data_IF_034450235383
#
_entry.id   IF_034450235383
#
_cell.length_a   1.000
_cell.length_b   1.000
_cell.length_c   1.000
_cell.angle_alpha   90.00
_cell.angle_beta   90.00
_cell.angle_gamma   90.00
#
_symmetry.space_group_name_H-M   'P 1'
#
loop_
_entity.id
_entity.type
_entity.pdbx_description
1 polymer ?
#
# COMPACT_ATOMS: atom_id res chain seq x y z
N UNK A 1 -10.52 1.40 -11.76
CA UNK A 1 -9.66 0.96 -12.77
C UNK A 1 -9.85 2.01 -14.61
N UNK A 2 -10.93 2.93 -14.69
CA UNK A 2 -10.65 4.16 -14.93
C UNK A 2 -9.49 4.97 -15.11
N UNK A 3 -8.60 5.43 -13.55
CA UNK A 3 -7.88 6.02 -13.74
C UNK A 3 -6.34 5.55 -14.28
N UNK A 4 -6.55 3.67 -14.61
CA UNK A 4 -4.93 3.58 -15.08
C UNK A 4 -5.26 3.58 -16.66
N UNK A 5 -6.13 4.20 -17.08
CA UNK A 5 -6.47 4.11 -18.78
C UNK A 5 -5.77 5.15 -19.15
N UNK A 6 -4.86 4.47 -20.39
CA UNK A 6 -3.63 5.36 -20.73
C UNK A 6 -2.76 5.11 -20.04
N UNK A 7 -2.44 4.83 -18.81
CA UNK A 7 -1.00 4.75 -18.07
C UNK A 7 -0.65 3.14 -18.11
N UNK A 8 -1.20 2.19 -18.15
CA UNK A 8 -0.96 0.97 -18.66
C UNK A 8 -0.86 0.23 -20.03
N UNK A 9 -0.33 -0.45 -20.11
CA UNK A 9 -0.48 -1.22 -21.56
C UNK A 9 -1.77 -2.04 -21.12
N UNK A 10 -2.21 -2.55 -22.60
CA UNK A 10 -3.38 -3.84 -22.17
C UNK A 10 -2.70 -4.61 -21.50
N UNK A 11 -2.26 -5.35 -22.04
CA UNK A 11 -1.57 -6.99 -21.10
C UNK A 11 -1.18 -6.44 -19.93
N UNK A 12 -0.58 -5.67 -19.09
CA UNK A 12 -0.55 -5.28 -18.08
C UNK A 12 -1.75 -5.23 -16.60
N UNK A 13 -2.88 -4.59 -17.40
CA UNK A 13 -4.31 -4.08 -17.41
C UNK A 13 -5.16 -5.42 -17.06
N UNK A 14 -4.55 -6.45 -18.33
CA UNK A 14 -5.59 -7.37 -17.97
C UNK A 14 -5.07 -8.46 -16.96
N UNK A 15 -3.54 -8.33 -17.09
CA UNK A 15 -2.90 -9.42 -15.43
C UNK A 15 -3.14 -8.75 -14.16
N UNK A 16 -3.26 -7.40 -13.82
CA UNK A 16 -3.46 -7.14 -12.81
C UNK A 16 -5.28 -7.17 -12.56
N UNK A 17 -5.97 -6.91 -13.62
CA UNK A 17 -7.69 -7.38 -13.44
C UNK A 17 -8.18 -8.58 -13.14
N UNK A 18 -7.20 -10.00 -14.08
CA UNK A 18 -7.00 -10.99 -13.74
C UNK A 18 -6.40 -11.58 -11.99
N UNK A 19 -5.30 -10.63 -11.87
CA UNK A 19 -4.99 -10.91 -10.27
C UNK A 19 -5.67 -10.65 -9.21
N UNK A 20 -6.61 -9.38 -9.83
CA UNK A 20 -7.85 -8.86 -8.70
C UNK A 20 -9.25 -9.64 -9.11
N UNK A 21 -9.54 -10.60 -9.43
CA UNK A 21 -10.28 -11.15 -9.64
C UNK A 21 -9.95 -12.88 -9.38
N UNK A 22 -8.72 -13.26 -9.04
CA UNK A 22 -8.26 -14.23 -8.42
C UNK A 22 -8.61 -13.98 -6.61
N UNK A 23 -8.36 -12.60 -6.30
CA UNK A 23 -8.19 -12.52 -4.72
C UNK A 23 -9.62 -12.07 -4.42
N UNK A 24 -10.81 -12.05 -5.11
CA UNK A 24 -12.34 -11.97 -4.43
C UNK A 24 -12.70 -10.68 -4.77
N UNK A 25 -12.07 -10.43 -5.94
CA UNK A 25 -13.16 -8.90 -6.58
C UNK A 25 -14.23 -9.18 -7.30
N UNK A 26 -15.33 -8.09 -7.21
CA UNK A 26 -16.50 -8.11 -7.84
C UNK A 26 -16.43 -7.07 -9.07
N UNK A 27 -16.63 -7.19 -10.32
CA UNK A 27 -16.23 -6.17 -11.55
C UNK A 27 -17.41 -5.36 -11.48
N UNK A 28 -17.85 -4.66 -11.34
CA UNK A 28 -18.51 -3.50 -12.49
C UNK A 28 -18.41 -2.67 -13.41
N UNK A 29 -18.99 -3.26 -14.64
CA UNK A 29 -18.61 -2.90 -16.37
C UNK A 29 -19.47 -1.51 -16.53
N UNK A 30 -18.95 -0.60 -17.99
CA UNK A 30 -19.65 0.17 -18.44
C UNK A 30 -19.54 -0.68 -19.76
N UNK A 31 -20.57 0.07 -21.16
CA UNK A 31 -20.59 -0.38 -21.95
C UNK A 31 -20.19 0.99 -23.30
N UNK A 32 -19.29 0.64 -23.95
CA UNK A 32 -18.68 1.33 -24.72
C UNK A 32 -19.20 1.48 -25.98
N UNK A 33 -18.34 1.93 -26.78
CA UNK A 33 -19.01 2.20 -28.31
C UNK A 33 -19.13 0.69 -29.02
N UNK A 34 -19.71 0.07 -29.58
CA UNK A 34 -19.98 -1.11 -30.50
C UNK A 34 -20.50 -2.22 -29.37
N UNK A 35 -21.12 -2.00 -28.58
CA UNK A 35 -21.27 -3.10 -27.68
C UNK A 35 -20.49 -3.86 -26.38
N UNK A 36 -19.24 -3.67 -26.40
CA UNK A 36 -18.19 -3.85 -26.01
C UNK A 36 -18.30 -3.44 -24.40
N UNK A 37 -18.08 -4.42 -23.19
CA UNK A 37 -18.44 -4.16 -22.11
C UNK A 37 -16.57 -3.92 -21.42
N UNK A 38 -16.22 -2.60 -20.82
CA UNK A 38 -15.43 -2.69 -20.06
C UNK A 38 -15.21 -2.58 -18.72
N UNK A 39 -14.30 -3.31 -18.15
CA UNK A 39 -14.03 -3.05 -16.64
C UNK A 39 -14.08 -2.04 -15.88
N UNK A 40 -14.86 -1.08 -15.34
CA UNK A 40 -14.62 -0.08 -14.76
C UNK A 40 -15.07 0.41 -13.25
N UNK A 41 -15.26 -0.51 -12.18
CA UNK A 41 -14.53 -0.33 -11.03
C UNK A 41 -14.45 -2.29 -10.72
N UNK A 42 -13.24 -2.30 -10.05
CA UNK A 42 -13.07 -3.31 -9.23
C UNK A 42 -13.49 -2.93 -7.69
N UNK A 43 -14.56 -4.05 -7.49
CA UNK A 43 -15.19 -3.84 -5.97
C UNK A 43 -14.01 -4.87 -5.04
N UNK A 44 -13.41 -4.10 -4.48
CA UNK A 44 -12.12 -5.20 -3.43
C UNK A 44 -12.15 -4.12 -2.35
N UNK A 45 -11.49 -5.09 -0.88
CA UNK A 45 -10.83 -4.30 0.08
C UNK A 45 -9.18 -4.37 -0.26
N UNK A 46 -8.74 -3.16 -0.24
CA UNK A 46 -7.34 -3.22 0.04
C UNK A 46 -6.60 -4.38 0.78
N UNK A 47 -7.32 -4.88 1.53
CA UNK A 47 -6.68 -6.03 2.45
C UNK A 47 -6.98 -7.15 1.45
N UNK A 48 -7.85 -7.36 0.77
CA UNK A 48 -7.71 -8.85 -0.51
C UNK A 48 -7.36 -8.52 -1.53
N UNK A 49 -6.79 -7.34 -2.03
CA UNK A 49 -6.14 -6.64 -3.41
C UNK A 49 -4.74 -6.90 -2.92
N UNK A 50 -4.06 -7.20 -1.53
CA UNK A 50 -2.68 -7.05 -1.64
C UNK A 50 -2.58 -8.19 -0.69
N UNK A 51 -3.28 -9.24 -0.35
CA UNK A 51 -2.96 -10.48 0.23
C UNK A 51 -2.28 -11.64 -0.21
N UNK A 52 -2.50 -11.61 -1.58
CA UNK A 52 -1.87 -12.60 -2.17
C UNK A 52 -1.08 -11.45 -3.56
N UNK A 53 0.10 -12.35 -3.86
CA UNK A 53 0.77 -11.86 -5.17
C UNK A 53 1.31 -13.22 -6.24
N UNK A 54 1.37 -12.77 -7.19
CA UNK A 54 1.82 -13.64 -8.25
C UNK A 54 3.27 -14.44 -7.71
N UNK A 55 4.27 -13.95 -6.78
CA UNK A 55 5.40 -14.37 -6.21
C UNK A 55 5.62 -14.90 -4.70
N UNK A 56 4.01 -14.86 -3.85
CA UNK A 56 3.29 -14.94 -2.76
C UNK A 56 2.02 -15.34 -2.93
N UNK A 57 1.88 -16.70 -3.50
CA UNK A 57 0.48 -17.42 -3.83
C UNK A 57 -0.16 -17.50 -2.17
N UNK A 58 0.59 -18.08 -0.95
CA UNK A 58 0.05 -18.37 0.17
C UNK A 58 -0.07 -17.07 1.23
N UNK A 59 0.04 -15.96 0.55
CA UNK A 59 0.30 -15.05 1.30
C UNK A 59 1.16 -14.63 2.18
N UNK A 60 2.37 -15.37 2.62
CA UNK A 60 3.20 -15.08 3.70
C UNK A 60 3.25 -13.71 4.01
N UNK A 61 3.65 -13.08 2.91
CA UNK A 61 4.49 -11.29 3.44
C UNK A 61 2.84 -10.64 3.27
N UNK A 62 1.26 -11.25 3.44
CA UNK A 62 0.41 -10.18 3.28
C UNK A 62 -0.08 -8.81 4.37
N UNK A 63 0.73 -8.39 5.74
CA UNK A 63 0.91 -7.72 6.33
C UNK A 63 1.80 -6.74 5.77
N UNK A 64 3.21 -7.49 5.54
CA UNK A 64 4.12 -6.14 4.80
C UNK A 64 3.84 -5.56 3.56
N UNK A 65 2.97 -6.43 2.59
CA UNK A 65 2.54 -5.56 1.49
C UNK A 65 1.62 -4.73 1.95
N UNK A 66 0.93 -4.93 2.84
CA UNK A 66 -0.25 -4.20 3.24
C UNK A 66 0.47 -2.24 3.82
N UNK A 67 1.35 -2.81 4.70
CA UNK A 67 2.00 -2.05 5.04
C UNK A 67 2.67 -0.76 4.33
N UNK A 68 3.93 -1.63 3.45
CA UNK A 68 4.22 -1.07 2.36
C UNK A 68 3.60 0.29 1.40
N UNK A 69 2.71 -0.48 0.70
CA UNK A 69 1.68 0.48 0.26
C UNK A 69 0.90 1.25 0.55
N UNK A 70 0.84 1.47 1.96
CA UNK A 70 -0.19 2.48 2.78
C UNK A 70 1.46 3.39 3.04
N UNK A 71 2.29 2.96 3.57
CA UNK A 71 4.25 3.78 3.75
C UNK A 71 3.87 4.91 2.35
N UNK A 72 4.08 3.91 1.49
CA UNK A 72 4.27 4.62 -0.17
C UNK A 72 3.42 5.69 -0.22
N UNK A 73 1.98 5.46 0.28
CA UNK A 73 0.78 6.53 -0.16
C UNK A 73 1.10 7.46 0.79
N UNK A 74 1.07 7.02 2.17
CA UNK A 74 1.70 8.59 2.63
C UNK A 74 3.11 9.33 2.99
N UNK A 75 3.38 9.00 2.54
CA UNK A 75 4.32 9.40 1.96
C UNK A 75 4.79 10.37 0.31
N UNK A 76 3.28 9.72 0.18
CA UNK A 76 3.29 10.86 -1.51
C UNK A 76 3.19 12.11 -0.88
N UNK A 77 2.86 13.13 -2.05
CA UNK A 77 2.94 14.36 -1.95
C UNK A 77 1.17 14.41 -2.59
N UNK A 78 0.67 15.37 -1.68
CA UNK A 78 -0.46 15.69 -1.65
C UNK A 78 -1.39 15.55 -0.28
N UNK A 79 -2.86 15.47 -0.07
CA UNK A 79 -3.55 14.93 0.97
C UNK A 79 -3.75 13.58 1.27
N UNK A 80 -3.58 12.59 1.68
CA UNK A 80 -3.55 11.53 1.71
C UNK A 80 -5.05 11.03 2.04
N UNK A 81 -5.49 10.31 1.44
CA UNK A 81 -7.14 9.75 1.74
C UNK A 81 -7.06 8.10 2.34
N UNK A 82 -7.30 7.80 3.54
CA UNK A 82 -7.64 6.65 3.62
C UNK A 82 -8.89 5.99 4.30
N UNK A 83 -9.52 5.14 3.61
CA UNK A 83 -10.95 4.71 3.68
C UNK A 83 -10.79 3.85 5.25
N UNK A 84 -12.34 4.18 5.56
CA UNK A 84 -12.26 3.82 7.27
C UNK A 84 -11.82 1.85 7.54
N UNK A 85 -12.40 1.38 6.54
CA UNK A 85 -12.58 -0.04 6.87
C UNK A 85 -10.68 -0.21 6.51
N UNK A 86 -10.23 0.05 5.49
CA UNK A 86 -8.39 0.01 5.38
C UNK A 86 -7.73 0.19 6.67
N UNK A 87 -8.09 1.14 7.74
CA UNK A 87 -7.24 1.60 8.78
C UNK A 87 -7.11 -0.10 9.43
N UNK A 88 -8.64 -0.58 9.34
CA UNK A 88 -8.46 -2.53 10.11
C UNK A 88 -8.09 -2.81 9.30
N UNK A 89 -7.78 -3.09 7.92
CA UNK A 89 -7.40 -4.32 7.09
C UNK A 89 -8.64 -5.25 6.97
N UNK A 90 -9.56 -4.67 6.97
CA UNK A 90 -10.57 -5.44 6.86
C UNK A 90 -11.05 -6.02 5.14
N UNK A 91 -11.51 -7.54 5.37
CA UNK A 91 -11.67 -8.52 4.18
C UNK A 91 -12.81 -8.11 3.81
N UNK A 92 -12.90 -8.63 2.34
CA UNK A 92 -13.97 -8.53 1.63
C UNK A 92 -15.57 -9.20 2.31
N UNK A 93 -16.32 -8.67 2.50
CA UNK A 93 -17.51 -8.77 2.98
C UNK A 93 -18.65 -9.76 2.03
N UNK A 94 -17.61 -10.88 1.67
CA UNK A 94 -18.51 -12.21 1.14
C UNK A 94 -20.19 -12.07 0.99
N UNK A 95 -20.33 -12.26 2.38
CA UNK A 95 -21.62 -12.75 3.01
C UNK A 95 -22.79 -11.72 2.56
N UNK A 96 -22.51 -10.78 2.72
CA UNK A 96 -23.63 -9.42 2.47
C UNK A 96 -23.85 -9.20 0.69
N UNK A 97 -22.23 -9.40 -0.06
CA UNK A 97 -22.68 -9.77 -1.51
C UNK A 97 -23.27 -10.91 -1.62
N UNK A 98 -23.36 -12.02 -1.41
CA UNK A 98 -24.16 -12.57 -1.55
C UNK A 98 -25.93 -12.60 -1.34
N UNK A 99 -25.92 -12.01 -0.02
CA UNK A 99 -27.23 -11.42 0.21
C UNK A 99 -27.69 -10.10 -0.32
N UNK A 100 -26.89 -9.23 -1.13
CA UNK A 100 -27.80 -7.93 -1.65
C UNK A 100 -27.36 -8.28 -3.76
N UNK A 101 -26.03 -9.17 -3.98
CA UNK A 101 -25.89 -9.31 -5.24
C UNK A 101 -25.26 -8.02 -5.09
N UNK A 102 -25.18 -6.95 -4.24
CA UNK A 102 -24.49 -5.79 -5.15
C UNK A 102 -22.76 -5.23 -5.30
N UNK A 103 -22.24 -5.44 -6.07
CA UNK A 103 -20.89 -5.12 -5.95
C UNK A 103 -19.80 -4.88 -4.82
N UNK A 104 -20.62 -3.09 -5.00
CA UNK A 104 -19.57 -2.57 -3.94
C UNK A 104 -19.84 -3.12 -2.43
N UNK A 105 -20.90 -3.73 -1.91
CA UNK A 105 -20.97 -4.53 -0.59
C UNK A 105 -19.94 -5.12 -0.21
N UNK A 106 -18.89 -6.27 -1.15
CA UNK A 106 -18.23 -6.48 -0.95
C UNK A 106 -16.51 -5.46 0.13
N UNK A 107 -16.60 -4.61 -0.46
CA UNK A 107 -15.51 -3.84 0.29
C UNK A 107 -16.37 -2.60 1.33
N UNK A 108 -17.55 -2.87 1.54
CA UNK A 108 -18.48 -1.91 2.21
C UNK A 108 -19.14 -2.37 3.59
N UNK A 109 -17.75 -3.57 4.65
CA UNK A 109 -18.57 -4.27 5.44
C UNK A 109 -18.51 -2.91 6.74
N UNK A 110 -19.40 -3.19 7.63
CA UNK A 110 -20.28 -2.25 8.55
C UNK A 110 -19.63 -2.95 9.82
N UNK A 111 -18.98 -2.19 10.94
CA UNK A 111 -18.25 -2.69 11.92
C UNK A 111 -19.13 -2.54 13.17
N UNK A 112 -19.61 -3.10 13.94
CA UNK A 112 -20.01 -2.94 15.24
C UNK A 112 -19.11 -2.37 16.44
N UNK A 113 -19.21 -1.11 16.78
CA UNK A 113 -18.35 -0.26 17.59
C UNK A 113 -17.78 -1.37 18.77
N UNK A 114 -18.94 -2.40 19.94
CA UNK A 114 -18.27 -2.58 20.45
C UNK A 114 -17.22 -4.18 20.02
N UNK A 115 -17.60 -4.67 18.88
CA UNK A 115 -16.60 -5.78 18.27
C UNK A 115 -15.83 -5.39 17.54
N UNK A 116 -15.33 -3.86 17.18
CA UNK A 116 -14.19 -3.73 16.54
C UNK A 116 -13.12 -3.53 17.76
N UNK A 117 -13.70 -2.58 18.85
CA UNK A 117 -13.31 -1.73 20.22
C UNK A 117 -12.85 -3.15 20.85
N UNK A 118 -13.12 -4.54 20.98
CA UNK A 118 -13.06 -5.86 21.93
C UNK A 118 -11.59 -5.74 20.88
N UNK A 119 -11.54 -5.80 19.69
CA UNK A 119 -10.77 -6.49 18.82
C UNK A 119 -9.45 -5.71 18.55
N UNK A 120 -9.44 -3.96 18.97
CA UNK A 120 -8.50 -3.31 19.27
C UNK A 120 -7.73 -3.23 20.53
N UNK A 121 -8.42 -3.72 21.57
CA UNK A 121 -8.02 -4.07 22.54
C UNK A 121 -7.10 -5.34 22.47
N UNK A 122 -7.26 -6.28 22.18
CA UNK A 122 -6.43 -7.42 22.00
C UNK A 122 -5.30 -7.50 20.79
N UNK A 123 -4.04 -7.03 21.08
CA UNK A 123 -2.91 -6.78 20.43
C UNK A 123 -2.68 -7.73 19.77
N UNK A 124 -3.31 -8.96 19.74
CA UNK A 124 -2.98 -9.97 18.51
C UNK A 124 -3.90 -10.33 17.44
N UNK A 125 -4.97 -9.24 17.42
CA UNK A 125 -5.96 -9.18 16.20
C UNK A 125 -5.17 -8.63 14.98
N UNK A 126 -5.58 -8.96 13.67
CA UNK A 126 -5.32 -8.42 12.82
C UNK A 126 -5.50 -7.01 13.03
N UNK A 127 -6.75 -6.82 13.50
CA UNK A 127 -7.06 -5.83 13.33
C UNK A 127 -6.48 -4.44 14.20
N UNK A 128 -5.68 -4.84 15.01
CA UNK A 128 -4.91 -4.21 16.33
C UNK A 128 -3.81 -3.77 15.39
N UNK A 129 -3.34 -5.00 15.12
CA UNK A 129 -2.03 -4.74 14.29
C UNK A 129 -1.98 -4.06 12.95
N UNK A 130 -3.22 -3.83 12.10
CA UNK A 130 -3.09 -2.90 11.24
C UNK A 130 -3.39 -1.66 11.46
N UNK A 131 -4.14 -1.56 12.55
CA UNK A 131 -4.44 0.06 13.46
C UNK A 131 -3.52 0.46 13.50
N UNK A 132 -2.69 -0.53 14.59
CA UNK A 132 -1.27 0.38 14.96
C UNK A 132 0.01 0.48 14.28
N UNK A 133 -0.17 0.08 13.17
CA UNK A 133 1.04 0.60 11.94
C UNK A 133 0.68 1.49 11.49
N UNK A 134 -0.81 1.38 10.56
CA UNK A 134 -1.31 2.63 9.77
C UNK A 134 -1.07 3.94 11.42
N UNK A 135 -1.86 3.66 12.24
CA UNK A 135 -1.56 4.96 12.78
C UNK A 135 0.06 5.78 13.31
N UNK A 136 0.90 4.59 13.08
CA UNK A 136 2.22 4.76 13.19
C UNK A 136 2.77 5.33 11.97
N UNK A 137 2.69 5.13 10.99
CA UNK A 137 2.84 6.02 9.84
C UNK A 137 2.78 7.14 9.43
N UNK A 138 0.75 7.37 10.15
CA UNK A 138 0.52 8.98 9.93
C UNK A 138 1.06 9.89 10.77
N UNK A 139 1.24 9.53 12.57
CA UNK A 139 1.98 9.66 13.53
C UNK A 139 3.27 10.66 12.59
N UNK A 140 4.39 9.51 11.63
CA UNK A 140 5.45 10.17 11.23
C UNK A 140 5.56 11.26 10.64
N UNK A 141 4.58 10.82 9.67
CA UNK A 141 3.74 11.99 8.69
C UNK A 141 3.71 13.29 8.99
N UNK A 142 2.88 13.29 9.74
CA UNK A 142 2.56 14.66 10.86
C UNK A 142 3.55 14.69 11.91
N UNK A 143 4.62 14.69 11.71
CA UNK A 143 5.70 15.04 12.18
C UNK A 143 6.86 15.74 11.38
N UNK A 144 6.69 14.97 10.26
CA UNK A 144 7.55 15.42 8.91
C UNK A 144 7.24 16.63 7.92
N UNK A 145 8.11 17.27 8.06
CA UNK A 145 8.17 18.60 7.07
C UNK A 145 8.41 18.44 6.04
N UNK A 146 9.12 17.90 5.79
CA UNK A 146 9.22 16.88 4.49
C UNK A 146 7.91 16.14 3.84
N UNK A 147 7.15 15.54 4.25
CA UNK A 147 5.88 15.37 4.13
C UNK A 147 4.60 16.32 3.89
N UNK A 148 5.08 17.46 3.89
CA UNK A 148 4.01 18.51 3.25
C UNK A 148 3.44 18.37 2.27
N UNK A 149 1.78 18.60 2.26
CA UNK A 149 1.48 18.29 0.28
C UNK A 149 2.17 18.78 -0.64
N UNK A 150 2.59 20.09 -0.50
CA UNK A 150 3.41 20.39 -1.35
C UNK A 150 4.85 20.26 -1.56
N UNK A 151 5.11 19.70 -0.32
CA UNK A 151 6.88 19.70 -0.27
C UNK A 151 7.21 18.79 -1.79
N UNK A 152 8.34 18.69 -2.15
CA UNK A 152 9.03 18.00 -3.68
C UNK A 152 9.10 16.98 -3.26
N UNK A 153 8.95 16.13 -4.35
CA UNK A 153 9.47 14.48 -4.45
C UNK A 153 10.49 14.49 -5.81
N UNK A 154 11.75 13.60 -5.46
CA UNK A 154 12.83 13.13 -6.96
C UNK A 154 12.60 12.27 -6.87
N UNK A 155 12.48 11.16 -7.68
CA UNK A 155 12.45 9.54 -8.15
C UNK A 155 13.92 9.49 -7.25
N UNK A 156 14.47 8.30 -7.19
CA UNK A 156 15.49 7.55 -7.26
C UNK A 156 15.48 6.27 -7.53
N UNK A 157 16.43 5.62 -8.76
CA UNK A 157 16.80 4.87 -9.41
C UNK A 157 17.21 3.53 -8.35
N UNK A 158 16.61 2.79 -8.02
CA UNK A 158 17.27 1.25 -7.07
C UNK A 158 17.06 0.07 -8.21
N UNK A 159 16.96 0.27 -9.37
CA UNK A 159 16.37 -1.10 -10.21
C UNK A 159 14.64 -1.06 -10.41
N UNK A 160 14.18 -1.99 -10.55
CA UNK A 160 13.07 -2.49 -11.00
C UNK A 160 12.38 -2.94 -9.55
N UNK A 161 13.07 -3.62 -8.51
CA UNK A 161 12.30 -4.27 -7.25
C UNK A 161 12.03 -3.24 -5.91
N UNK A 162 13.00 -2.72 -6.22
CA UNK A 162 12.90 -1.60 -5.23
C UNK A 162 12.30 -0.03 -5.70
N UNK A 163 11.28 0.47 -5.06
CA UNK A 163 10.86 1.79 -5.28
C UNK A 163 11.50 2.97 -4.24
N UNK A 164 11.90 3.89 -4.71
CA UNK A 164 12.16 4.82 -4.37
C UNK A 164 12.26 5.67 -4.60
N UNK A 165 12.17 7.91 -3.12
CA UNK A 165 12.06 8.73 -3.86
C UNK A 165 12.43 9.18 -2.43
N UNK A 166 12.90 10.67 -2.56
CA UNK A 166 13.36 11.55 -1.88
C UNK A 166 12.42 12.56 -1.97
N UNK A 167 12.01 13.09 -0.43
CA UNK A 167 11.14 14.20 -0.18
C UNK A 167 11.71 15.21 0.45
N UNK A 168 11.43 16.73 0.27
CA UNK A 168 12.49 17.84 0.57
C UNK A 168 11.13 18.75 0.79
N UNK A 169 11.34 19.40 2.04
CA UNK A 169 10.43 20.06 2.58
C UNK A 169 10.52 21.04 2.01
N UNK A 170 9.31 22.33 1.88
CA UNK A 170 9.88 23.72 1.75
C UNK A 170 10.48 24.39 1.50
N UNK A 171 11.03 24.80 3.20
CA UNK A 171 11.67 25.22 3.10
C UNK A 171 13.92 24.85 3.35
N UNK A 172 13.39 23.59 2.21
CA UNK A 172 14.73 22.88 1.85
C UNK A 172 15.40 21.94 3.60
N UNK A 173 14.89 22.33 4.71
CA UNK A 173 15.90 22.04 5.91
C UNK A 173 15.38 20.44 6.13
N UNK A 174 14.80 19.59 5.41
CA UNK A 174 14.20 18.36 6.05
C UNK A 174 14.32 17.63 4.57
N UNK A 175 14.94 16.65 4.55
CA UNK A 175 15.12 15.82 3.58
C UNK A 175 14.42 14.26 3.88
N UNK A 176 14.12 13.29 3.42
CA UNK A 176 13.69 11.82 3.74
C UNK A 176 13.38 11.24 2.20
N UNK A 177 14.17 10.22 2.28
CA UNK A 177 14.37 8.99 1.89
C UNK A 177 13.37 8.05 2.32
N UNK A 178 12.40 7.86 1.06
CA UNK A 178 11.56 6.31 0.95
C UNK A 178 11.88 5.56 0.10
N UNK A 179 12.62 4.23 0.60
CA UNK A 179 12.89 3.43 0.36
C UNK A 179 11.55 1.63 0.50
N UNK A 180 11.10 1.20 -0.81
CA UNK A 180 10.05 -0.26 -0.20
C UNK A 180 11.11 -1.17 -1.47
N UNK A 181 11.26 -2.28 -0.60
CA UNK A 181 11.27 -3.12 -1.49
C UNK A 181 10.02 -3.99 -2.09
N UNK A 182 9.53 -3.54 -3.20
CA UNK A 182 8.33 -4.51 -4.07
C UNK A 182 8.22 -5.83 -4.50
N UNK A 183 9.51 -6.71 -3.79
CA UNK A 183 9.80 -7.81 -3.94
C UNK A 183 9.62 -8.73 -2.90
N UNK A 184 9.39 -10.46 -3.16
CA UNK A 184 9.20 -11.41 -1.85
C UNK A 184 10.69 -12.01 -1.49
N UNK A 185 11.43 -11.25 -2.05
CA UNK A 185 12.89 -11.61 -1.38
C UNK A 185 13.86 -10.49 -1.06
N UNK A 186 14.86 -10.62 -0.28
CA UNK A 186 15.98 -9.86 0.17
C UNK A 186 16.27 -8.87 -1.10
N UNK A 187 16.60 -7.35 -1.15
CA UNK A 187 17.13 -6.78 -1.73
C UNK A 187 18.08 -5.81 -1.65
N UNK A 188 18.80 -5.47 -1.82
CA UNK A 188 20.39 -4.58 -1.66
C UNK A 188 19.91 -3.07 -2.82
N UNK A 189 20.10 -2.22 -1.95
CA UNK A 189 19.57 -0.77 -2.29
C UNK A 189 21.26 -0.28 -2.18
N UNK A 190 21.79 0.17 -3.17
CA UNK A 190 23.23 0.84 -2.86
C UNK A 190 22.89 2.10 -2.76
N UNK A 191 23.65 2.89 -1.25
CA UNK A 191 23.50 3.92 -1.09
C UNK A 191 24.37 5.30 -1.45
N UNK A 192 24.08 6.74 -1.51
CA UNK A 192 25.02 7.30 -1.73
C UNK A 192 25.56 7.55 -0.36
N UNK A 193 27.14 7.62 -0.02
CA UNK A 193 27.71 7.96 2.14
C UNK A 193 27.24 9.38 2.19
N UNK A 194 26.50 10.16 1.34
CA UNK A 194 25.90 10.97 2.27
C UNK A 194 24.43 10.39 2.80
N UNK A 195 24.45 9.64 2.82
CA UNK A 195 22.53 8.87 3.29
C UNK A 195 23.17 7.99 4.66
N UNK A 196 24.06 7.68 4.44
CA UNK A 196 25.02 6.82 5.65
C UNK A 196 24.69 7.34 7.55
N UNK A 197 24.64 8.59 7.03
CA UNK A 197 23.90 9.51 8.76
C UNK A 197 23.01 9.78 9.00
N UNK A 198 21.98 9.03 8.09
CA UNK A 198 20.47 9.49 8.37
C UNK A 198 19.73 8.45 9.40
N UNK A 199 18.60 8.69 9.82
CA UNK A 199 17.85 8.26 10.83
C UNK A 199 17.11 7.80 10.26
N UNK A 200 16.57 6.38 10.51
CA UNK A 200 15.40 5.51 10.19
C UNK A 200 14.40 6.41 10.82
N UNK A 201 13.72 6.47 10.07
CA UNK A 201 11.99 6.70 11.05
C UNK A 201 10.68 5.84 11.26
N UNK A 202 11.46 4.66 10.32
CA UNK A 202 9.93 3.23 10.59
C UNK A 202 11.07 1.98 10.72
N UNK A 203 10.59 1.49 11.92
CA UNK A 203 11.21 0.36 12.32
C UNK A 203 12.77 0.47 12.87
N UNK A 204 13.24 -0.86 13.00
CA UNK A 204 14.66 -1.03 14.07
C UNK A 204 15.52 -0.16 13.20
N UNK A 205 16.61 -0.19 14.01
CA UNK A 205 18.27 0.55 12.64
C UNK A 205 18.15 -0.34 11.74
N UNK A 206 18.23 0.70 10.78
CA UNK A 206 18.66 0.14 9.42
C UNK A 206 19.58 -0.58 9.02
N UNK A 207 20.01 -1.61 8.54
CA UNK A 207 21.12 -2.56 8.21
C UNK A 207 22.20 -1.76 6.97
N UNK A 208 23.06 -1.19 7.09
CA UNK A 208 24.16 -0.93 5.96
C UNK A 208 24.93 -1.82 5.78
N UNK A 209 25.50 -2.51 5.28
CA UNK A 209 27.02 -3.39 4.69
C UNK A 209 27.57 -3.06 3.49
N UNK A 210 28.59 -2.95 3.57
CA UNK A 210 29.23 -2.73 1.90
C UNK A 210 28.74 -1.82 1.50
N UNK A 211 28.32 -0.46 2.23
CA UNK A 211 27.60 1.08 1.32
C UNK A 211 26.02 0.16 0.15
N UNK A 212 25.25 -0.79 0.58
CA UNK A 212 24.22 -1.18 0.65
C UNK A 212 23.57 -1.07 1.70
N UNK A 213 22.07 -0.40 2.05
CA UNK A 213 21.09 -1.00 2.76
C UNK A 213 20.25 -2.61 2.12
N UNK A 214 20.06 -2.95 3.18
CA UNK A 214 19.82 -4.57 3.14
C UNK A 214 18.05 -4.10 3.16
N UNK A 215 16.99 -5.00 2.59
CA UNK A 215 15.36 -4.45 2.49
C UNK A 215 15.18 -6.13 2.82
N UNK A 216 14.32 -6.63 3.84
CA UNK A 216 13.78 -7.72 4.14
C UNK A 216 12.33 -7.75 2.23
N UNK A 217 11.78 -8.94 2.48
CA UNK A 217 10.41 -8.69 1.89
C UNK A 217 9.58 -8.02 2.15
N UNK A 218 9.24 -6.66 1.11
CA UNK A 218 8.17 -6.10 1.13
C UNK A 218 8.85 -5.10 2.23
N UNK A 219 9.62 -4.56 2.76
CA UNK A 219 10.08 -3.68 3.89
C UNK A 219 10.30 -2.16 2.81
N UNK A 220 9.13 -1.16 3.74
CA UNK A 220 9.76 0.04 3.94
C UNK A 220 10.66 0.86 4.71
N UNK A 221 11.41 1.67 4.44
CA UNK A 221 12.77 2.41 5.32
C UNK A 221 12.50 4.06 4.78
#
# INVERSE_FOLDING_TARGET
IRPTEGLLSKNTLNNFLKRLKKNGSKFSYRKVKNKTKKVYEANITVFDALKKSDFDQAGKFYLERYISAHAIMLSFEGIPAIYFNSIFGTANDEAKFIITGNNRDVNRYRWNLDNITKKLKNNKTKQSIFYKNITSLLNIRRKQKAFHPNASRLNLNFGTKIYGFKRISIDKKQSIICITNLSSKIQKAQLNKAYYIWNNLIGPKVEIKNKFLILKPFETI
#
